data_IF_651846232786
#
_entry.id   IF_651846232786
#
_cell.length_a   1.000
_cell.length_b   1.000
_cell.length_c   1.000
_cell.angle_alpha   90.00
_cell.angle_beta   90.00
_cell.angle_gamma   90.00
#
_symmetry.space_group_name_H-M   'P 1'
#
loop_
_entity.id
_entity.type
_entity.pdbx_description
1 polymer ?
#
# COMPACT_ATOMS: atom_id res chain seq x y z
N UNK A 1 14.46 12.52 -4.33
CA UNK A 1 15.17 11.74 -4.83
C UNK A 1 15.29 10.92 -5.12
N UNK A 2 15.87 9.56 -5.73
CA UNK A 2 15.69 8.35 -5.68
C UNK A 2 16.71 7.71 -5.18
N UNK A 3 16.84 6.36 -5.04
CA UNK A 3 18.03 5.18 -4.61
C UNK A 3 17.52 4.41 -4.99
N UNK A 4 18.25 3.19 -5.74
CA UNK A 4 17.73 1.60 -5.79
C UNK A 4 19.16 1.14 -5.84
N UNK A 5 19.06 -0.36 -5.48
CA UNK A 5 20.24 -1.29 -5.90
C UNK A 5 20.34 -1.48 -7.75
N UNK A 6 19.39 -0.76 -8.74
CA UNK A 6 19.63 -0.77 -10.08
C UNK A 6 19.88 0.70 -10.31
N UNK A 7 21.20 1.02 -10.40
CA UNK A 7 20.99 2.41 -11.44
C UNK A 7 20.14 2.93 -12.17
N UNK A 8 19.87 2.04 -13.27
CA UNK A 8 18.90 1.79 -14.54
C UNK A 8 17.18 2.22 -13.78
N UNK A 9 17.22 1.60 -12.68
CA UNK A 9 15.78 2.03 -12.00
C UNK A 9 15.58 3.25 -11.55
N UNK A 10 16.80 3.46 -10.37
CA UNK A 10 16.69 5.02 -9.89
C UNK A 10 16.84 5.89 -11.00
N UNK A 11 17.55 5.84 -12.09
CA UNK A 11 17.63 6.61 -12.66
C UNK A 11 15.62 6.96 -14.03
N UNK A 12 15.49 6.04 -13.90
CA UNK A 12 14.33 5.84 -14.51
C UNK A 12 12.99 6.58 -13.20
N UNK A 13 13.06 6.15 -12.58
CA UNK A 13 12.45 7.24 -11.36
C UNK A 13 12.81 8.14 -11.13
N UNK A 14 13.91 8.71 -11.37
CA UNK A 14 14.54 9.98 -11.01
C UNK A 14 13.96 11.08 -12.33
N UNK A 15 14.26 10.29 -13.10
CA UNK A 15 14.15 11.23 -14.89
C UNK A 15 11.93 11.39 -15.22
N UNK A 16 11.64 10.20 -14.74
CA UNK A 16 9.93 10.15 -14.55
C UNK A 16 9.38 11.42 -13.81
N UNK A 17 10.12 11.66 -12.29
CA UNK A 17 9.52 12.88 -11.66
C UNK A 17 10.65 13.83 -11.47
N UNK A 18 11.65 13.94 -12.47
CA UNK A 18 12.73 15.11 -12.46
C UNK A 18 12.96 15.58 -11.33
N UNK A 19 13.91 14.24 -10.58
CA UNK A 19 14.12 14.48 -9.37
C UNK A 19 15.35 14.11 -9.58
N UNK A 20 16.33 14.55 -8.19
CA UNK A 20 17.55 14.14 -7.77
C UNK A 20 18.16 12.31 -8.30
N UNK A 21 18.74 11.87 -8.65
CA UNK A 21 19.39 10.20 -9.03
C UNK A 21 20.30 10.18 -7.49
N UNK A 22 20.54 9.55 -6.94
CA UNK A 22 21.62 9.03 -5.71
C UNK A 22 22.37 7.69 -5.95
N UNK A 23 23.33 7.80 -6.29
CA UNK A 23 24.27 6.23 -6.25
C UNK A 23 24.45 5.55 -4.70
N UNK A 24 23.95 5.74 -3.56
CA UNK A 24 23.76 5.33 -2.45
C UNK A 24 23.46 5.99 -1.11
N UNK A 25 22.76 4.88 -0.62
CA UNK A 25 21.97 5.44 0.64
C UNK A 25 22.24 6.35 1.60
N UNK A 26 24.27 6.49 2.04
CA UNK A 26 24.30 7.66 2.62
C UNK A 26 23.96 9.19 1.96
N UNK A 27 24.29 8.96 0.91
CA UNK A 27 24.03 10.54 0.11
C UNK A 27 22.45 11.02 0.15
N UNK A 28 21.78 9.80 -0.30
CA UNK A 28 19.91 10.18 0.13
C UNK A 28 19.82 10.48 1.63
N UNK A 29 20.12 9.63 2.19
CA UNK A 29 20.03 10.14 3.80
C UNK A 29 20.30 11.13 4.54
N UNK A 30 22.04 11.95 3.68
CA UNK A 30 22.43 13.10 4.01
C UNK A 30 21.22 14.22 3.45
N UNK A 31 20.90 14.29 2.48
CA UNK A 31 20.05 15.10 1.91
C UNK A 31 18.39 15.04 2.46
N UNK A 32 17.76 14.17 2.88
CA UNK A 32 16.72 14.14 3.52
C UNK A 32 16.12 13.85 4.79
N UNK A 33 15.10 14.80 5.21
CA UNK A 33 14.74 14.74 6.58
C UNK A 33 13.69 13.41 6.60
N UNK A 34 13.24 12.89 5.49
CA UNK A 34 12.04 11.94 5.77
C UNK A 34 12.35 11.11 4.43
N UNK A 35 12.24 9.78 4.92
CA UNK A 35 13.08 8.59 3.68
C UNK A 35 12.37 7.56 3.95
N UNK A 36 11.19 6.98 2.54
CA UNK A 36 10.32 6.33 2.30
C UNK A 36 10.97 5.02 1.59
N UNK A 37 10.73 3.70 2.47
CA UNK A 37 11.28 2.83 1.87
C UNK A 37 10.49 1.80 1.14
N UNK A 38 10.44 2.17 -0.46
CA UNK A 38 9.52 1.72 -1.76
C UNK A 38 9.72 0.49 -1.38
N UNK A 39 10.56 -0.53 -1.13
CA UNK A 39 10.81 -2.16 -1.28
C UNK A 39 9.71 -3.16 -0.96
N UNK A 40 10.07 -4.10 -2.10
CA UNK A 40 9.53 -5.63 -1.26
C UNK A 40 9.71 -5.51 0.06
N UNK A 41 8.40 -6.09 1.05
CA UNK A 41 8.43 -6.08 2.29
C UNK A 41 10.00 -7.06 2.81
N UNK A 42 10.23 -8.05 2.07
CA UNK A 42 11.32 -9.15 2.60
C UNK A 42 12.93 -8.45 3.05
N UNK A 43 12.78 -6.84 2.40
CA UNK A 43 13.84 -6.44 1.87
C UNK A 43 13.75 -4.73 3.13
N UNK A 44 12.59 -4.92 3.89
CA UNK A 44 12.76 -3.64 4.58
C UNK A 44 14.04 -3.90 5.77
N UNK A 45 13.80 -5.29 6.34
CA UNK A 45 14.70 -5.33 7.60
C UNK A 45 16.15 -5.38 7.38
N UNK A 46 16.55 -5.94 5.97
CA UNK A 46 18.00 -5.64 5.46
C UNK A 46 18.41 -4.56 5.27
N UNK A 47 17.66 -3.86 4.72
CA UNK A 47 17.30 -2.33 4.65
C UNK A 47 17.85 -1.29 5.57
N UNK A 48 17.16 -1.89 6.52
CA UNK A 48 17.15 -1.13 8.29
C UNK A 48 18.47 -1.68 9.09
N UNK A 49 18.50 -2.76 8.72
CA UNK A 49 20.26 -3.29 9.20
C UNK A 49 21.51 -2.53 9.07
N UNK A 50 21.17 -2.64 8.06
CA UNK A 50 22.03 -1.46 7.03
C UNK A 50 22.12 0.08 7.17
N UNK A 51 21.11 0.91 7.36
CA UNK A 51 20.57 2.04 7.58
C UNK A 51 20.45 2.54 9.04
N UNK A 52 20.24 1.89 9.82
CA UNK A 52 20.54 1.68 11.34
C UNK A 52 22.25 2.05 11.72
N UNK A 53 22.55 2.08 11.30
CA UNK A 53 24.54 2.17 11.30
C UNK A 53 25.20 3.70 10.24
N UNK A 54 24.41 4.31 9.95
CA UNK A 54 24.55 5.20 9.12
C UNK A 54 24.43 6.76 10.52
N UNK A 55 24.35 7.90 9.93
CA UNK A 55 23.14 9.24 10.71
C UNK A 55 22.10 8.98 10.05
N UNK A 56 21.16 8.57 11.00
CA UNK A 56 19.70 8.60 10.92
C UNK A 56 18.83 9.73 11.67
N UNK A 57 19.86 10.47 13.10
CA UNK A 57 19.32 11.35 13.87
C UNK A 57 18.56 12.48 13.00
N UNK A 58 17.13 12.50 13.91
CA UNK A 58 16.20 13.00 13.53
C UNK A 58 15.53 13.06 12.47
N UNK A 59 15.76 11.83 11.38
CA UNK A 59 15.21 11.27 10.14
C UNK A 59 13.59 10.79 10.68
N UNK A 60 12.99 11.01 9.63
CA UNK A 60 11.50 10.40 9.71
C UNK A 60 11.76 8.66 8.85
N UNK A 61 12.09 7.29 8.71
CA UNK A 61 12.16 6.50 8.35
C UNK A 61 10.98 5.75 7.92
N UNK A 62 9.87 5.58 6.86
CA UNK A 62 9.17 5.41 6.49
C UNK A 62 9.24 4.02 5.61
N UNK A 63 8.21 3.00 5.75
CA UNK A 63 8.06 2.39 4.69
C UNK A 63 6.47 1.98 4.22
N UNK A 64 6.07 1.74 2.90
CA UNK A 64 4.86 1.32 2.51
C UNK A 64 4.00 0.05 2.55
N UNK A 65 4.46 -1.12 3.39
CA UNK A 65 4.28 -2.26 3.77
C UNK A 65 2.66 -2.02 4.03
N UNK A 66 1.61 -2.68 3.91
CA UNK A 66 0.93 -2.94 4.44
C UNK A 66 0.41 -3.56 5.77
N UNK A 67 1.06 -4.73 5.45
CA UNK A 67 1.57 -6.10 6.42
C UNK A 67 2.57 -5.68 7.60
N UNK A 68 3.55 -4.98 7.37
CA UNK A 68 5.11 -4.95 8.58
C UNK A 68 4.39 -3.81 8.88
N UNK A 69 4.91 -3.56 10.71
CA UNK A 69 4.65 -2.50 11.49
C UNK A 69 5.54 -1.89 11.08
N UNK A 70 5.64 -0.34 11.69
CA UNK A 70 6.95 0.40 11.99
C UNK A 70 8.11 -0.01 12.93
N UNK A 71 7.42 -0.93 13.58
CA UNK A 71 8.41 -1.60 14.93
C UNK A 71 9.38 -2.97 14.06
N UNK A 72 9.03 -3.07 12.57
CA UNK A 72 10.23 -3.24 11.93
C UNK A 72 12.04 -2.42 12.01
N UNK A 73 11.61 -1.28 12.01
CA UNK A 73 12.51 -0.50 12.28
C UNK A 73 12.91 -0.20 13.98
N UNK A 74 13.46 -2.17 14.38
CA UNK A 74 13.39 -1.64 15.64
C UNK A 74 14.82 -1.18 16.69
N UNK A 75 14.75 -0.05 17.61
CA UNK A 75 15.80 -0.12 17.77
C UNK A 75 16.39 1.73 17.27
N UNK A 76 14.95 2.43 16.65
CA UNK A 76 14.66 3.82 15.77
C UNK A 76 15.16 4.81 16.76
N UNK A 77 13.87 4.53 17.52
CA UNK A 77 14.24 5.72 18.58
C UNK A 77 15.54 5.64 19.44
N UNK A 78 15.94 4.70 19.86
CA UNK A 78 17.75 4.98 20.23
C UNK A 78 18.86 5.11 19.50
N UNK A 79 18.32 4.88 18.50
CA UNK A 79 19.35 5.68 17.47
C UNK A 79 19.13 7.20 16.76
N UNK A 80 17.72 7.51 17.37
CA UNK A 80 17.67 9.16 17.56
C UNK A 80 17.02 9.22 16.32
N UNK A 81 16.11 8.18 15.54
CA UNK A 81 15.29 8.39 14.23
C UNK A 81 13.83 8.03 14.70
N UNK A 82 13.18 8.51 14.02
CA UNK A 82 11.55 8.00 13.95
C UNK A 82 10.99 7.37 13.39
N UNK A 83 10.25 5.83 13.54
CA UNK A 83 9.82 5.54 12.41
C UNK A 83 7.95 5.20 12.38
N UNK A 84 7.86 4.96 11.03
CA UNK A 84 6.55 5.29 10.44
C UNK A 84 6.11 4.00 9.47
N UNK A 85 5.45 3.57 9.54
CA UNK A 85 4.39 2.87 8.86
C UNK A 85 3.38 3.91 7.72
N UNK A 86 3.22 3.92 6.73
CA UNK A 86 2.46 4.67 5.85
C UNK A 86 2.35 3.96 4.33
N UNK A 87 0.66 3.43 4.67
CA UNK A 87 0.61 2.60 3.50
C UNK A 87 -0.61 3.14 2.67
N UNK A 88 -0.49 3.56 1.49
CA UNK A 88 -1.65 3.89 0.44
C UNK A 88 -2.52 2.53 0.52
N UNK A 89 -3.64 2.82 0.87
CA UNK A 89 -5.11 1.53 0.13
C UNK A 89 -5.50 2.14 -1.15
N UNK A 90 -4.67 1.22 -1.83
CA UNK A 90 -5.24 1.02 -3.56
C UNK A 90 -4.15 0.25 -4.24
N UNK A 91 -4.61 -0.42 -5.16
CA UNK A 91 -4.30 -1.29 -6.13
C UNK A 91 -3.22 -0.96 -6.78
N UNK A 92 -1.73 -1.14 -6.71
CA UNK A 92 -1.22 -0.73 -7.72
C UNK A 92 -0.30 -1.82 -8.19
N UNK A 93 -0.86 -1.72 -9.70
CA UNK A 93 -0.88 -2.01 -11.22
C UNK A 93 0.39 -1.89 -11.98
N UNK A 94 0.31 -0.57 -12.14
CA UNK A 94 1.43 -0.14 -13.30
C UNK A 94 2.36 1.31 -12.53
N UNK A 95 3.12 0.85 -12.58
CA UNK A 95 4.22 2.27 -11.55
C UNK A 95 4.23 3.26 -12.78
N UNK A 96 3.55 3.54 -13.75
CA UNK A 96 3.78 5.26 -14.65
C UNK A 96 2.42 5.45 -14.94
N UNK A 97 1.03 5.08 -14.25
CA UNK A 97 0.15 5.00 -14.46
C UNK A 97 -0.59 4.84 -12.64
N UNK A 98 -0.32 4.22 -12.67
CA UNK A 98 -1.37 3.80 -10.61
C UNK A 98 -0.89 5.40 -9.78
N UNK A 99 0.03 6.21 -9.99
CA UNK A 99 0.35 7.23 -9.76
C UNK A 99 -0.48 8.59 -9.55
N UNK A 100 -1.75 8.88 -10.76
CA UNK A 100 -2.94 9.46 -11.04
C UNK A 100 -4.00 8.69 -10.16
N UNK A 101 -4.21 7.77 -9.40
CA UNK A 101 -5.13 7.25 -8.82
C UNK A 101 -4.73 7.49 -7.29
N UNK A 102 -3.00 7.98 -7.02
CA UNK A 102 -2.57 8.23 -5.45
C UNK A 102 -3.51 9.34 -4.86
N UNK A 103 -3.95 10.49 -5.82
CA UNK A 103 -4.58 11.62 -5.45
C UNK A 103 -6.11 11.07 -4.43
N UNK A 104 -6.55 9.66 -4.97
CA UNK A 104 -8.21 9.38 -4.42
C UNK A 104 -7.58 8.59 -3.32
N UNK A 105 -6.63 7.87 -3.27
CA UNK A 105 -6.18 6.84 -2.16
C UNK A 105 -6.35 7.42 -0.62
N UNK A 106 -7.08 6.75 0.16
CA UNK A 106 -6.72 6.66 1.71
C UNK A 106 -5.41 6.02 2.49
N UNK A 107 -4.63 6.90 2.73
CA UNK A 107 -3.28 6.11 3.18
C UNK A 107 -3.89 5.98 4.99
N UNK A 108 -3.09 4.81 5.84
CA UNK A 108 -2.78 4.99 6.73
C UNK A 108 -1.39 5.18 7.40
N UNK A 109 -1.52 5.67 8.46
CA UNK A 109 -0.18 5.82 9.13
C UNK A 109 -0.17 5.08 10.86
N UNK A 110 1.42 4.32 11.03
CA UNK A 110 1.06 4.53 12.23
C UNK A 110 2.64 4.88 12.78
N UNK A 111 3.22 4.25 14.09
CA UNK A 111 4.48 4.53 14.59
C UNK A 111 4.43 5.81 15.69
N UNK A 112 5.99 6.01 15.43
CA UNK A 112 6.57 7.44 16.38
C UNK A 112 5.60 8.61 16.78
N UNK A 113 5.15 9.10 17.79
CA UNK A 113 4.32 10.16 17.91
C UNK A 113 4.65 11.70 17.50
N UNK A 114 6.04 11.53 17.91
CA UNK A 114 6.68 13.14 17.76
C UNK A 114 6.59 13.43 16.58
N UNK A 115 6.77 12.89 15.14
CA UNK A 115 6.32 14.08 13.34
C UNK A 115 4.88 13.30 13.43
N UNK A 116 4.07 12.65 13.92
CA UNK A 116 3.17 11.97 13.29
C UNK A 116 1.86 13.05 12.76
N UNK A 117 1.72 13.84 13.39
CA UNK A 117 0.63 14.77 12.57
C UNK A 117 1.68 15.57 11.80
N UNK A 118 2.96 15.91 11.60
CA UNK A 118 3.56 16.96 10.70
C UNK A 118 2.83 16.24 9.31
N UNK A 119 3.90 14.56 9.39
CA UNK A 119 3.51 13.64 8.28
C UNK A 119 2.12 13.64 7.71
N UNK A 120 0.99 13.52 8.70
CA UNK A 120 -0.64 13.49 8.04
C UNK A 120 -1.11 14.77 7.67
N UNK A 121 -0.27 16.06 8.12
CA UNK A 121 -0.37 17.34 7.33
C UNK A 121 0.11 17.53 6.22
N UNK A 122 1.30 16.46 5.88
CA UNK A 122 1.95 16.85 4.45
C UNK A 122 0.96 15.66 3.08
N UNK A 123 0.18 14.61 3.50
CA UNK A 123 -0.41 14.09 2.89
C UNK A 123 -1.51 14.66 2.27
N UNK A 124 -2.29 15.52 3.35
CA UNK A 124 -3.73 16.30 3.72
C UNK A 124 -3.59 17.22 2.39
N UNK A 125 -2.11 18.31 2.80
CA UNK A 125 -2.14 18.98 1.95
C UNK A 125 -2.30 18.77 0.53
N UNK A 126 -1.80 17.49 -0.26
CA UNK A 126 -1.28 16.91 -1.42
C UNK A 126 -3.19 16.55 -1.45
N UNK A 127 -3.95 16.24 -1.07
CA UNK A 127 -5.20 16.46 -1.35
C UNK A 127 -5.97 14.82 -0.74
N UNK A 128 -4.79 14.16 0.00
CA UNK A 128 -5.44 12.65 0.37
C UNK A 128 -6.26 12.60 1.64
N UNK A 129 -6.68 11.64 1.83
CA UNK A 129 -7.04 11.64 3.25
C UNK A 129 -6.16 10.50 3.43
N UNK A 130 -6.05 11.10 5.13
CA UNK A 130 -4.91 9.77 6.04
C UNK A 130 -5.47 9.49 7.65
N UNK A 131 -5.20 8.28 7.62
CA UNK A 131 -5.90 7.64 9.31
C UNK A 131 -4.85 7.16 9.64
N UNK A 132 -5.42 7.79 11.06
CA UNK A 132 -4.13 6.50 12.26
C UNK A 132 -4.73 5.72 12.39
N UNK A 133 -3.83 4.40 12.90
CA UNK A 133 -4.22 2.97 12.81
C UNK A 133 -3.41 2.82 14.23
N UNK A 134 -3.87 1.90 14.97
CA UNK A 134 -3.29 1.29 15.91
C UNK A 134 -1.88 0.21 15.44
N UNK A 135 -0.99 0.52 15.46
CA UNK A 135 0.61 -0.06 15.38
C UNK A 135 0.30 -1.69 16.08
N UNK A 136 -0.31 -2.25 16.88
CA UNK A 136 -0.26 -3.42 17.17
C UNK A 136 -1.75 -3.97 16.35
N UNK A 137 -2.46 -3.55 15.95
CA UNK A 137 -3.64 -3.43 15.37
C UNK A 137 -3.21 -3.91 13.57
N UNK A 138 -2.07 -3.38 13.19
CA UNK A 138 -1.45 -3.24 11.55
C UNK A 138 -2.18 -4.87 11.03
N UNK A 139 -1.35 -5.92 11.31
CA UNK A 139 -1.82 -6.87 11.00
C UNK A 139 -3.68 -7.07 10.33
N UNK A 140 -4.25 -6.90 11.41
CA UNK A 140 -5.63 -7.04 11.05
C UNK A 140 -6.35 -6.16 10.05
N UNK A 141 -5.62 -4.43 9.97
CA UNK A 141 -5.91 -3.79 9.28
C UNK A 141 -5.71 -4.22 7.69
N UNK A 142 -4.48 -4.96 7.96
CA UNK A 142 -4.01 -5.81 6.26
C UNK A 142 -5.16 -6.60 6.17
N UNK A 143 -5.29 -7.53 6.97
CA UNK A 143 -6.40 -8.77 6.64
C UNK A 143 -7.88 -7.85 6.15
N UNK A 144 -7.91 -6.76 6.60
CA UNK A 144 -9.49 -6.46 5.91
C UNK A 144 -8.47 -5.68 4.65
N UNK A 145 -8.07 -5.34 4.16
CA UNK A 145 -7.68 -4.51 2.99
C UNK A 145 -7.54 -6.09 2.17
N UNK A 146 -6.97 -7.18 2.26
CA UNK A 146 -6.56 -8.06 1.68
C UNK A 146 -8.49 -8.70 1.29
N UNK A 147 -9.14 -8.85 2.53
CA UNK A 147 -10.16 -9.21 2.25
C UNK A 147 -10.98 -8.54 0.93
N UNK A 148 -10.85 -7.26 1.16
CA UNK A 148 -11.62 -5.98 0.12
C UNK A 148 -11.09 -6.03 -1.25
N UNK A 149 -9.96 -6.63 -1.40
CA UNK A 149 -9.19 -6.55 -2.78
C UNK A 149 -8.46 -8.08 -3.01
N UNK A 150 -7.72 -8.60 -2.80
CA UNK A 150 -7.06 -10.08 -3.30
C UNK A 150 -8.04 -11.15 -3.34
N UNK A 151 -8.99 -11.13 -2.39
CA UNK A 151 -9.43 -12.21 -2.09
C UNK A 151 -10.70 -11.96 -2.54
N UNK A 152 -11.07 -10.86 -3.33
CA UNK A 152 -12.58 -10.83 -4.24
C UNK A 152 -11.98 -11.04 -5.82
N UNK A 153 -10.61 -10.68 -6.30
CA UNK A 153 -10.01 -11.53 -6.66
C UNK A 153 -9.75 -12.27 -6.92
N UNK A 154 -9.45 -13.34 -6.34
CA UNK A 154 -9.32 -14.79 -6.01
C UNK A 154 -10.42 -15.56 -6.01
N UNK A 155 -11.36 -15.12 -5.94
CA UNK A 155 -12.75 -15.59 -5.42
C UNK A 155 -13.16 -15.40 -6.95
N UNK A 156 -13.32 -14.26 -7.65
CA UNK A 156 -13.48 -14.30 -9.26
C UNK A 156 -12.54 -14.77 -10.20
N UNK A 157 -11.56 -14.98 -9.57
CA UNK A 157 -10.84 -16.52 -10.79
C UNK A 157 -11.14 -17.60 -10.69
N UNK A 158 -12.18 -17.80 -9.35
CA UNK A 158 -12.10 -19.51 -8.90
C UNK A 158 -13.65 -19.75 -9.46
N UNK A 159 -14.32 -18.26 -9.35
CA UNK A 159 -15.67 -18.49 -10.43
C UNK A 159 -15.74 -19.03 -11.84
N UNK A 160 -14.95 -17.99 -12.83
CA UNK A 160 -14.21 -18.47 -13.53
C UNK A 160 -13.60 -19.88 -14.05
N UNK A 161 -13.26 -20.27 -13.51
CA UNK A 161 -12.67 -21.69 -13.57
C UNK A 161 -13.95 -22.68 -13.71
N UNK A 162 -15.15 -22.32 -12.33
CA UNK A 162 -16.08 -23.21 -12.50
C UNK A 162 -16.71 -22.94 -13.73
N UNK A 163 -17.51 -21.96 -13.99
CA UNK A 163 -17.83 -21.81 -15.24
C UNK A 163 -17.47 -22.34 -16.64
N UNK A 164 -16.04 -22.30 -16.33
CA UNK A 164 -15.34 -22.83 -17.64
C UNK A 164 -15.57 -24.33 -17.36
N UNK A 165 -15.66 -25.19 -15.98
CA UNK A 165 -15.83 -26.82 -15.91
C UNK A 165 -17.55 -27.26 -16.66
N UNK A 166 -18.57 -25.66 -16.53
CA UNK A 166 -19.55 -25.80 -17.43
C UNK A 166 -20.03 -25.84 -18.95
N UNK A 167 -18.59 -25.74 -19.62
CA UNK A 167 -18.13 -25.88 -20.90
C UNK A 167 -18.09 -24.29 -21.76
N UNK A 168 -17.95 -22.92 -20.72
CA UNK A 168 -17.75 -21.90 -21.34
C UNK A 168 -15.74 -21.65 -21.29
N UNK A 169 -16.04 -21.35 -22.16
CA UNK A 169 -14.27 -20.85 -22.70
C UNK A 169 -13.79 -19.79 -21.88
N UNK A 170 -12.64 -19.70 -20.98
CA UNK A 170 -12.13 -18.49 -19.99
C UNK A 170 -12.64 -17.19 -20.30
N UNK A 171 -12.35 -16.82 -21.61
CA UNK A 171 -12.46 -15.36 -21.64
C UNK A 171 -14.02 -15.17 -22.22
N UNK A 172 -14.78 -16.31 -22.30
CA UNK A 172 -16.57 -16.14 -22.25
C UNK A 172 -16.94 -15.79 -20.96
N UNK A 173 -16.09 -16.49 -20.01
CA UNK A 173 -16.78 -16.82 -18.35
C UNK A 173 -16.35 -15.25 -17.87
N UNK A 174 -14.95 -14.64 -18.47
CA UNK A 174 -14.86 -13.82 -17.66
C UNK A 174 -15.84 -12.57 -17.90
N UNK A 175 -16.12 -11.98 -19.29
CA UNK A 175 -17.55 -11.11 -19.90
C UNK A 175 -18.44 -11.53 -19.24
N UNK A 176 -18.95 -12.70 -18.81
CA UNK A 176 -20.28 -12.92 -18.41
C UNK A 176 -20.41 -12.96 -17.01
N UNK A 177 -19.23 -13.14 -15.90
CA UNK A 177 -19.62 -13.08 -14.70
C UNK A 177 -18.87 -11.13 -14.33
N UNK A 178 -17.59 -10.56 -14.58
CA UNK A 178 -17.80 -9.30 -14.67
C UNK A 178 -18.69 -8.07 -14.01
N UNK A 179 -19.96 -8.26 -15.12
CA UNK A 179 -21.12 -7.49 -15.24
C UNK A 179 -21.91 -7.93 -13.86
N UNK A 180 -21.61 -8.99 -13.45
CA UNK A 180 -22.65 -9.34 -11.91
C UNK A 180 -21.26 -8.88 -10.87
N UNK A 181 -20.60 -8.97 -10.60
CA UNK A 181 -19.73 -8.39 -9.93
C UNK A 181 -19.70 -6.49 -9.66
N UNK A 182 -19.25 -6.30 -11.11
CA UNK A 182 -19.86 -4.99 -10.60
C UNK A 182 -21.11 -4.38 -10.32
N UNK A 183 -22.19 -5.14 -10.31
CA UNK A 183 -23.15 -4.50 -9.85
C UNK A 183 -23.56 -4.85 -8.46
N UNK A 184 -22.42 -5.96 -8.00
CA UNK A 184 -22.61 -5.99 -6.49
C UNK A 184 -21.41 -4.59 -5.69
N UNK A 185 -20.85 -4.51 -6.56
CA UNK A 185 -19.63 -3.40 -6.06
C UNK A 185 -20.51 -2.00 -6.40
N UNK A 186 -21.32 -1.95 -6.79
CA UNK A 186 -22.45 -1.12 -7.02
C UNK A 186 -23.40 -0.93 -6.04
N UNK A 187 -23.87 -2.05 -5.69
CA UNK A 187 -24.79 -2.07 -4.77
C UNK A 187 -24.04 -2.10 -3.05
N UNK A 188 -23.25 -2.55 -3.18
CA UNK A 188 -22.26 -2.34 -1.91
C UNK A 188 -22.16 -0.36 -1.72
N UNK A 189 -21.54 0.45 -2.82
CA UNK A 189 -21.01 1.36 -2.72
C UNK A 189 -22.46 2.74 -2.73
N UNK A 190 -23.88 2.23 -2.62
CA UNK A 190 -24.91 2.73 -2.44
C UNK A 190 -26.08 2.55 -1.51
N UNK A 191 -25.82 1.05 -1.03
CA UNK A 191 -26.96 0.30 0.28
C UNK A 191 -25.86 -0.04 1.40
N UNK A 192 -26.61 -0.25 2.47
CA UNK A 192 -25.93 -0.94 3.65
C UNK A 192 -25.71 -2.33 2.81
N UNK A 193 -24.63 -2.86 3.63
CA UNK A 193 -24.38 -4.17 3.39
C UNK A 193 -25.46 -5.21 3.41
N UNK A 194 -26.29 -5.48 4.53
CA UNK A 194 -27.44 -5.86 4.54
C UNK A 194 -28.65 -5.98 3.31
N UNK A 195 -28.63 -4.70 2.75
CA UNK A 195 -29.07 -4.43 1.84
C UNK A 195 -28.73 -4.39 0.37
N UNK A 196 -27.14 -4.53 -0.05
CA UNK A 196 -26.88 -5.00 -0.84
C UNK A 196 -26.63 -6.16 -1.31
N UNK A 197 -27.15 -7.15 -0.27
CA UNK A 197 -26.86 -8.52 -0.51
C UNK A 197 -28.48 -8.80 -1.18
N UNK A 198 -28.48 -9.82 -2.19
CA UNK A 198 -29.21 -9.99 -2.89
C UNK A 198 -29.56 -11.65 -3.69
N UNK A 199 -29.97 -12.73 -3.89
CA UNK A 199 -30.38 -13.62 -4.34
C UNK A 199 -31.09 -14.32 -3.20
N UNK A 200 -30.56 -15.92 -3.15
CA UNK A 200 -31.24 -16.77 -2.45
C UNK A 200 -30.89 -16.90 -0.89
N UNK A 201 -29.69 -16.07 -0.86
CA UNK A 201 -28.78 -15.87 0.43
C UNK A 201 -29.41 -14.90 1.09
N UNK A 202 -29.99 -13.71 0.43
CA UNK A 202 -30.63 -12.67 1.05
C UNK A 202 -32.16 -13.04 1.33
N UNK A 203 -32.37 -14.30 0.77
CA UNK A 203 -33.89 -14.83 1.34
C UNK A 203 -34.18 -16.13 2.16
N UNK A 204 -33.17 -16.47 2.15
CA UNK A 204 -32.92 -17.17 3.02
C UNK A 204 -33.30 -18.88 2.65
N UNK A 205 -33.34 -18.93 1.15
CA UNK A 205 -33.79 -19.90 0.33
C UNK A 205 -32.79 -21.29 0.14
#
# INVERSE_FOLDING_TARGET
>A
GYFSKSLKSTKSAADFTSTKLYINLENILKDSDTLFLTVPDGSISQIWDYMRNLDIRNKNICHCSGSISSTAFFDAQNKGAYAYSIHPLCAINDRYEAYKNLANAVFTIEGNSEHLDSLMQIFQKCGNDIIKIDTQKKALYHASAVMASNLVTALFATSIDLLNRCGVDKKMAKNILLPLLQGNVANLATFDIKDALTGPVERND
#
